data_IF_418031246359
#
_entry.id   IF_418031246359
#
_cell.length_a   1.000
_cell.length_b   1.000
_cell.length_c   1.000
_cell.angle_alpha   90.00
_cell.angle_beta   90.00
_cell.angle_gamma   90.00
#
_symmetry.space_group_name_H-M   'P 1'
#
loop_
_entity.id
_entity.type
_entity.pdbx_description
1 polymer ?
#
# COMPACT_ATOMS: atom_id res chain seq x y z
N UNK A 1 4.69 -27.17 16.04
CA UNK A 1 3.00 -27.49 15.43
C UNK A 1 2.18 -26.08 16.12
N UNK A 2 2.88 -25.14 14.96
CA UNK A 2 2.13 -23.63 15.29
C UNK A 2 0.99 -23.36 14.91
N UNK A 3 -0.11 -23.08 15.84
CA UNK A 3 -1.20 -23.02 16.08
C UNK A 3 -1.91 -21.88 14.91
N UNK A 4 -1.62 -22.18 13.73
CA UNK A 4 -2.86 -20.95 12.73
C UNK A 4 -3.98 -20.97 13.20
N UNK A 5 -4.18 -20.65 14.22
CA UNK A 5 -5.62 -19.60 14.74
C UNK A 5 -6.39 -19.04 13.20
N UNK A 6 -7.25 -19.65 12.42
CA UNK A 6 -7.70 -19.02 11.67
C UNK A 6 -8.55 -17.71 12.06
N UNK A 7 -7.78 -16.30 11.84
CA UNK A 7 -7.90 -15.00 12.42
C UNK A 7 -9.51 -14.75 11.97
N UNK A 8 -9.58 -15.58 11.06
CA UNK A 8 -11.36 -15.15 10.53
C UNK A 8 -11.13 -13.58 9.10
N UNK A 9 -9.41 -13.39 8.71
CA UNK A 9 -9.38 -12.18 7.78
C UNK A 9 -9.70 -12.88 6.17
N UNK A 10 -10.48 -12.97 5.67
CA UNK A 10 -10.48 -13.11 4.18
C UNK A 10 -9.25 -12.09 3.66
N UNK A 11 -8.67 -12.81 2.38
CA UNK A 11 -7.58 -12.34 1.35
C UNK A 11 -7.84 -12.70 0.22
N UNK A 12 -7.30 -11.60 -0.47
CA UNK A 12 -7.52 -11.79 -2.19
C UNK A 12 -5.90 -11.26 -2.86
N UNK A 13 -4.62 -12.13 -3.27
CA UNK A 13 -4.13 -12.29 -4.20
C UNK A 13 -4.04 -12.63 -5.37
N UNK A 14 -3.55 -11.86 -6.39
CA UNK A 14 -3.18 -11.56 -7.74
C UNK A 14 -1.75 -11.42 -8.33
N UNK A 15 -1.26 -11.40 -7.32
CA UNK A 15 0.25 -10.64 -7.70
C UNK A 15 0.93 -11.43 -8.52
N UNK A 16 0.72 -12.95 -9.08
CA UNK A 16 1.86 -13.81 -9.92
C UNK A 16 0.92 -14.49 -10.57
N UNK A 17 1.64 -15.06 -11.48
CA UNK A 17 1.10 -16.58 -12.57
C UNK A 17 0.72 -17.32 -12.16
N UNK A 18 1.18 -18.01 -10.46
CA UNK A 18 1.03 -19.61 -9.75
C UNK A 18 -0.24 -18.97 -9.02
N UNK A 19 -0.94 -17.95 -9.17
CA UNK A 19 -2.23 -17.71 -8.42
C UNK A 19 -2.68 -18.88 -8.47
N UNK A 20 -3.61 -19.59 -7.08
CA UNK A 20 -4.59 -20.49 -7.26
C UNK A 20 -5.47 -20.78 -7.88
N UNK A 21 -5.65 -21.75 -9.05
CA UNK A 21 -6.92 -21.36 -10.41
C UNK A 21 -6.87 -20.89 -11.23
N UNK A 22 -5.13 -19.62 -10.96
CA UNK A 22 -5.36 -18.76 -12.35
C UNK A 22 -6.61 -17.59 -12.00
N UNK A 23 -7.25 -17.52 -10.20
CA UNK A 23 -8.37 -16.69 -10.61
C UNK A 23 -7.91 -16.25 -9.33
N UNK A 24 -7.01 -16.08 -8.37
CA UNK A 24 -6.72 -15.26 -7.41
C UNK A 24 -6.49 -16.39 -6.20
N UNK A 25 -5.60 -16.33 -4.96
CA UNK A 25 -5.44 -16.57 -3.78
C UNK A 25 -6.44 -16.15 -2.56
N UNK A 26 -7.27 -16.85 -1.84
CA UNK A 26 -8.24 -16.17 -1.39
C UNK A 26 -8.41 -17.09 0.14
N UNK A 27 -7.57 -17.92 0.11
CA UNK A 27 -7.47 -18.68 1.88
C UNK A 27 -5.90 -18.62 2.23
N UNK A 28 -5.31 -18.80 1.49
CA UNK A 28 -3.25 -18.96 1.24
C UNK A 28 -2.94 -18.84 0.41
N UNK A 29 -1.78 -18.10 -0.22
CA UNK A 29 -1.18 -18.03 -0.92
C UNK A 29 -0.50 -19.18 -1.58
N UNK A 30 -0.51 -19.57 -2.58
CA UNK A 30 0.20 -20.83 -3.41
C UNK A 30 1.67 -20.55 -3.06
N UNK A 31 2.55 -19.50 -2.98
CA UNK A 31 3.49 -18.94 -2.35
C UNK A 31 3.97 -19.70 -0.59
N UNK A 32 2.89 -19.24 -0.41
CA UNK A 32 2.66 -19.45 1.31
C UNK A 32 2.44 -18.18 2.14
N UNK A 33 2.25 -17.31 1.50
CA UNK A 33 1.61 -15.77 1.41
C UNK A 33 0.42 -16.02 2.64
N UNK A 34 0.19 -15.58 3.64
CA UNK A 34 -0.51 -15.89 4.98
C UNK A 34 -2.23 -14.53 4.61
N UNK A 35 -2.80 -14.69 5.32
CA UNK A 35 -4.05 -13.55 4.92
C UNK A 35 -3.70 -12.31 5.66
N UNK A 36 -2.83 -12.49 7.03
CA UNK A 36 -2.34 -11.57 7.31
C UNK A 36 -1.11 -10.79 6.62
N UNK A 37 -0.50 -11.60 6.35
CA UNK A 37 0.45 -10.87 5.27
C UNK A 37 -0.44 -10.20 4.11
N UNK A 38 -0.79 -10.90 3.77
CA UNK A 38 -1.66 -9.91 2.46
C UNK A 38 -2.47 -8.90 2.39
N UNK A 39 -3.36 -8.54 3.90
CA UNK A 39 -4.17 -7.38 4.14
C UNK A 39 -2.72 -6.51 4.83
N UNK A 40 -1.98 -6.72 4.98
CA UNK A 40 -0.62 -5.73 5.86
C UNK A 40 -0.48 -5.20 4.40
N UNK A 41 0.07 -6.02 3.71
CA UNK A 41 0.72 -5.57 2.10
C UNK A 41 -0.35 -4.30 1.57
N UNK A 42 -1.48 -5.15 1.32
CA UNK A 42 -2.61 -4.08 0.86
C UNK A 42 -2.73 -2.76 1.02
N UNK A 43 -2.71 -2.68 2.56
CA UNK A 43 -2.65 -1.84 3.91
C UNK A 43 -1.41 -0.87 3.60
N UNK A 44 -0.55 -1.03 3.10
CA UNK A 44 0.85 -0.40 2.87
C UNK A 44 0.66 0.22 1.42
N UNK A 45 0.77 -0.60 0.22
CA UNK A 45 0.21 0.36 -0.75
C UNK A 45 -0.69 0.94 -0.60
N UNK A 46 -1.88 0.89 -0.09
CA UNK A 46 -3.15 1.86 0.00
C UNK A 46 -2.28 3.33 0.61
N UNK A 47 -1.55 3.05 2.08
CA UNK A 47 -0.94 4.00 2.73
C UNK A 47 0.43 4.93 1.61
N UNK A 48 1.28 3.95 1.01
CA UNK A 48 2.04 4.51 -0.13
C UNK A 48 1.16 5.83 -1.19
N UNK A 49 0.01 5.41 -1.53
CA UNK A 49 -0.75 6.07 -2.43
C UNK A 49 -1.51 7.64 -1.47
N UNK A 50 -1.59 7.47 -0.44
CA UNK A 50 -1.64 8.92 0.29
C UNK A 50 -0.46 9.40 0.72
N UNK A 51 0.72 8.83 1.06
CA UNK A 51 2.15 9.39 0.74
C UNK A 51 1.96 10.34 -0.95
N UNK A 52 1.66 9.76 -1.73
CA UNK A 52 1.83 9.40 -2.73
C UNK A 52 0.90 11.32 -3.62
N UNK A 53 -0.08 11.37 -2.89
CA UNK A 53 -1.21 12.48 -3.10
C UNK A 53 -0.76 14.07 -2.50
N UNK A 54 0.30 13.50 -1.50
CA UNK A 54 1.00 15.03 -0.83
C UNK A 54 2.11 15.26 -1.80
N UNK A 55 2.77 14.12 -2.14
CA UNK A 55 4.24 14.70 -2.97
C UNK A 55 3.65 14.65 -4.26
N UNK A 56 2.92 14.48 -4.57
CA UNK A 56 2.29 15.16 -6.16
C UNK A 56 1.81 16.50 -5.85
N UNK A 57 1.18 17.18 -4.79
CA UNK A 57 1.16 18.54 -5.11
C UNK A 57 3.04 18.97 -4.48
N UNK A 58 3.62 18.77 -3.51
CA UNK A 58 4.72 19.33 -3.17
C UNK A 58 5.80 19.60 -5.04
N UNK A 59 5.58 18.52 -5.97
CA UNK A 59 6.10 18.32 -7.32
C UNK A 59 5.72 19.66 -8.38
N UNK A 60 4.16 19.71 -8.12
CA UNK A 60 3.19 20.60 -8.43
C UNK A 60 3.89 22.27 -8.25
N UNK A 61 4.29 22.06 -6.90
CA UNK A 61 4.37 23.61 -6.57
C UNK A 61 6.04 23.96 -6.56
N UNK A 62 6.72 22.94 -7.27
CA UNK A 62 7.80 23.18 -7.89
C UNK A 62 9.03 23.04 -6.59
N UNK A 63 8.46 22.26 -5.80
CA UNK A 63 8.88 22.07 -4.26
C UNK A 63 9.91 20.14 -5.10
N UNK A 64 11.13 19.44 -4.00
CA UNK A 64 11.66 18.49 -4.47
C UNK A 64 11.14 17.84 -3.00
N UNK A 65 11.05 16.45 -3.56
CA UNK A 65 10.41 15.44 -2.71
C UNK A 65 12.35 14.98 -1.09
N UNK A 66 11.96 14.71 -0.42
CA UNK A 66 13.18 14.31 0.11
C UNK A 66 13.39 12.67 0.36
N UNK A 67 15.04 12.54 -0.35
CA UNK A 67 15.28 11.33 -1.58
C UNK A 67 15.30 10.36 -0.01
N UNK A 68 14.90 10.27 1.47
CA UNK A 68 14.67 9.54 2.13
C UNK A 68 13.12 8.83 2.40
N UNK A 69 12.34 9.89 1.75
CA UNK A 69 10.96 9.50 1.71
C UNK A 69 11.12 8.54 0.38
N UNK A 70 11.77 8.90 -0.98
CA UNK A 70 12.00 8.50 -1.80
C UNK A 70 12.28 6.89 -1.64
N UNK A 71 13.57 6.63 -1.00
CA UNK A 71 13.73 4.95 -0.28
C UNK A 71 12.97 4.89 -0.14
N UNK A 72 12.74 5.25 1.02
CA UNK A 72 11.50 4.66 1.76
C UNK A 72 10.27 3.64 0.86
N UNK A 73 9.33 4.64 0.43
CA UNK A 73 8.90 4.13 -0.89
C UNK A 73 9.39 2.89 -1.44
N UNK A 74 10.12 3.12 -2.27
CA UNK A 74 10.76 2.19 -2.75
C UNK A 74 11.16 0.70 -2.25
N UNK A 75 11.59 0.90 -0.94
CA UNK A 75 11.74 -0.21 0.13
C UNK A 75 10.54 -0.85 0.13
N UNK A 76 9.16 -0.18 0.38
CA UNK A 76 8.10 -0.23 0.58
C UNK A 76 7.47 -1.43 -0.37
N UNK A 77 7.44 -0.86 -2.18
CA UNK A 77 7.17 -1.17 -2.66
C UNK A 77 8.01 -2.41 -3.30
N UNK A 78 8.91 -2.96 -2.85
CA UNK A 78 9.94 -4.07 -2.86
C UNK A 78 9.70 -5.21 -1.82
N UNK A 79 9.08 -4.78 -0.83
CA UNK A 79 8.88 -5.48 0.25
C UNK A 79 7.54 -6.21 0.16
N UNK A 80 6.57 -5.10 -1.02
CA UNK A 80 5.18 -6.30 -1.16
C UNK A 80 5.33 -7.35 -2.54
N UNK A 81 6.47 -6.98 -3.17
CA UNK A 81 6.73 -7.78 -3.94
C UNK A 81 6.33 -9.21 -3.91
N UNK A 82 6.40 -10.21 -4.84
CA UNK A 82 5.76 -11.69 -4.67
C UNK A 82 7.58 -12.28 -3.91
N UNK A 83 7.25 -13.50 -2.56
CA UNK A 83 7.91 -14.29 -2.24
C UNK A 83 9.41 -12.84 -1.41
N UNK A 84 9.06 -11.70 -1.34
CA UNK A 84 9.84 -10.96 -1.18
C UNK A 84 9.68 -11.03 0.48
N UNK A 85 9.19 -10.66 1.33
CA UNK A 85 8.47 -10.67 2.85
C UNK A 85 7.30 -10.87 3.00
N UNK A 86 7.64 -12.05 4.62
CA UNK A 86 5.98 -12.59 5.06
C UNK A 86 6.28 -12.17 6.29
N UNK A 87 6.77 -11.32 7.15
CA UNK A 87 7.07 -10.77 8.34
C UNK A 87 6.49 -9.47 8.29
N UNK A 88 5.23 -10.58 9.37
CA UNK A 88 4.13 -9.36 9.85
C UNK A 88 4.49 -8.18 10.61
N UNK A 89 5.39 -8.16 11.49
CA UNK A 89 6.06 -7.04 12.60
C UNK A 89 6.60 -6.15 11.55
N UNK A 90 7.43 -6.59 10.56
CA UNK A 90 7.93 -5.82 9.69
C UNK A 90 7.06 -4.79 8.84
N UNK A 91 5.91 -5.47 8.40
CA UNK A 91 5.02 -4.99 7.82
C UNK A 91 4.06 -3.82 8.67
N UNK A 92 3.91 -4.23 9.91
CA UNK A 92 3.62 -3.21 10.75
C UNK A 92 4.28 -2.15 11.19
N UNK A 93 5.96 -2.05 11.11
CA UNK A 93 6.80 -1.21 11.24
C UNK A 93 7.01 -0.25 10.21
N UNK A 94 6.56 -0.62 8.87
CA UNK A 94 6.79 -0.07 7.39
C UNK A 94 5.41 0.97 7.52
N UNK A 95 4.12 0.55 8.23
CA UNK A 95 2.77 1.17 8.26
C UNK A 95 2.84 2.13 9.24
N UNK A 96 3.82 2.18 10.21
CA UNK A 96 3.98 3.21 11.14
C UNK A 96 4.55 4.02 10.65
N UNK A 97 6.06 3.59 9.66
CA UNK A 97 6.70 4.74 9.70
C UNK A 97 5.95 5.43 8.20
N UNK A 98 5.21 4.57 7.40
CA UNK A 98 4.40 5.39 6.12
C UNK A 98 3.21 6.39 6.49
N UNK A 99 2.76 6.17 8.05
CA UNK A 99 1.66 7.18 8.34
C UNK A 99 2.47 8.38 8.81
N UNK A 100 3.88 8.18 9.75
CA UNK A 100 5.20 9.56 10.04
C UNK A 100 5.13 10.39 8.81
N UNK A 101 5.39 9.82 7.96
CA UNK A 101 6.02 10.45 6.67
C UNK A 101 4.70 11.01 5.95
N UNK A 102 3.50 10.62 6.16
CA UNK A 102 2.13 11.19 5.44
C UNK A 102 2.26 12.53 6.38
N UNK A 103 1.82 12.13 7.76
CA UNK A 103 2.12 13.25 8.36
C UNK A 103 2.61 14.17 7.94
N UNK A 104 3.88 14.42 8.15
CA UNK A 104 5.09 15.34 7.49
C UNK A 104 4.55 16.37 6.69
N UNK A 105 4.10 15.38 5.81
CA UNK A 105 4.35 15.53 4.56
C UNK A 105 2.65 16.36 4.17
N UNK A 106 1.36 16.14 4.94
CA UNK A 106 0.52 17.30 5.23
C UNK A 106 0.62 18.73 5.74
N UNK A 107 1.45 18.48 6.79
CA UNK A 107 1.55 19.35 7.93
C UNK A 107 2.31 20.40 6.76
N UNK A 108 3.36 20.52 5.84
CA UNK A 108 3.73 20.82 5.03
C UNK A 108 2.95 21.42 3.91
N UNK A 109 2.45 20.61 3.08
CA UNK A 109 1.42 20.75 2.19
C UNK A 109 0.12 22.06 2.54
N UNK A 110 -0.37 21.62 3.67
CA UNK A 110 -1.82 22.03 4.07
C UNK A 110 -2.89 20.91 3.48
N UNK A 111 -4.23 21.22 3.84
CA UNK A 111 -5.49 20.93 3.15
C UNK A 111 -5.19 20.43 1.60
N UNK A 112 -5.49 19.20 0.92
CA UNK A 112 -5.60 19.14 -0.16
C UNK A 112 -7.21 18.53 -1.11
N UNK A 113 -7.17 19.82 -1.87
CA UNK A 113 -8.31 20.02 -2.36
C UNK A 113 -8.88 18.81 -3.21
N UNK A 114 -9.71 18.15 -3.69
CA UNK A 114 -10.29 16.87 -3.93
C UNK A 114 -9.51 16.19 -3.25
N UNK A 115 -9.06 15.48 -2.05
CA UNK A 115 -8.62 14.95 -1.64
C UNK A 115 -9.07 13.38 -1.53
N UNK A 116 -8.29 11.89 -1.48
CA UNK A 116 -8.80 10.99 -1.68
C UNK A 116 -8.94 10.04 -0.73
N UNK A 117 -9.63 9.13 -0.23
CA UNK A 117 -9.50 8.54 1.33
C UNK A 117 -8.33 8.12 1.66
N UNK A 118 -7.24 7.83 0.51
CA UNK A 118 -5.76 7.54 0.74
C UNK A 118 -4.84 8.57 1.56
N UNK A 119 -5.63 9.81 1.14
CA UNK A 119 -4.92 11.13 1.48
C UNK A 119 -5.39 11.70 3.07
N UNK A 120 -6.14 11.07 3.72
CA UNK A 120 -7.06 11.00 4.83
C UNK A 120 -7.23 10.57 5.92
N UNK A 121 -7.06 8.73 5.36
CA UNK A 121 -7.08 7.97 6.17
C UNK A 121 -6.04 7.93 7.35
N UNK A 122 -6.11 7.83 8.70
CA UNK A 122 -5.32 7.53 9.34
C UNK A 122 -4.89 5.99 10.13
N UNK A 123 -3.99 5.64 10.16
CA UNK A 123 -3.67 4.52 10.57
C UNK A 123 -3.92 3.91 12.05
N UNK A 124 -4.62 3.03 12.10
CA UNK A 124 -4.28 2.45 13.43
C UNK A 124 -3.42 2.14 14.42
N UNK A 125 -3.68 2.09 15.55
CA UNK A 125 -2.08 1.95 16.71
C UNK A 125 -1.54 0.74 16.28
N UNK A 126 -2.39 -0.36 16.20
CA UNK A 126 -2.58 -2.12 17.05
C UNK A 126 -2.59 -2.51 15.36
N UNK A 127 -1.89 -3.56 15.42
CA UNK A 127 -1.94 -4.14 14.71
C UNK A 127 -3.17 -5.10 14.14
N UNK A 128 -4.04 -5.12 15.38
CA UNK A 128 -5.29 -5.59 15.74
C UNK A 128 -6.40 -4.91 14.43
N UNK A 129 -6.43 -3.66 14.72
CA UNK A 129 -7.50 -2.72 14.08
C UNK A 129 -6.35 -2.53 13.00
N UNK A 130 -5.26 -2.46 12.39
CA UNK A 130 -4.79 -2.23 10.80
C UNK A 130 -5.09 -3.03 9.99
N UNK A 131 -5.06 -4.97 10.95
CA UNK A 131 -5.75 -5.56 9.85
C UNK A 131 -7.97 -5.83 9.79
N UNK A 132 -8.31 -4.98 10.77
CA UNK A 132 -9.55 -4.74 10.59
C UNK A 132 -9.68 -3.46 9.98
N UNK A 133 -9.38 -3.11 9.41
CA UNK A 133 -9.12 -1.44 8.52
C UNK A 133 -8.76 -1.95 6.89
N UNK A 134 -7.85 -2.96 7.18
CA UNK A 134 -7.16 -3.80 5.97
C UNK A 134 -8.33 -3.80 4.34
N UNK A 135 -9.46 -4.67 4.78
CA UNK A 135 -10.13 -4.85 3.55
C UNK A 135 -10.83 -3.27 3.06
N UNK A 136 -10.33 -1.98 3.20
CA UNK A 136 -10.67 -1.13 3.06
C UNK A 136 -9.69 -0.69 1.53
N UNK A 137 -8.04 -1.55 2.24
CA UNK A 137 -7.29 -1.49 1.20
C UNK A 137 -7.56 -2.21 -0.14
N UNK A 138 -7.85 -3.28 0.26
CA UNK A 138 -8.09 -4.56 -1.02
C UNK A 138 -9.04 -4.46 -2.14
N UNK A 139 -9.11 -5.36 -3.11
CA UNK A 139 -9.34 -5.03 -3.82
C UNK A 139 -11.20 -5.58 -4.37
N UNK A 140 -11.39 -6.22 -2.83
CA UNK A 140 -12.51 -6.81 -2.81
C UNK A 140 -13.57 -6.20 -2.00
N UNK A 141 -13.02 -4.99 -1.39
CA UNK A 141 -13.92 -4.08 -0.37
C UNK A 141 -15.27 -3.86 -1.52
N UNK A 142 -15.27 -2.99 -2.64
CA UNK A 142 -16.49 -2.87 -3.13
C UNK A 142 -17.42 -4.42 -3.77
N UNK A 143 -17.77 -5.50 -3.76
CA UNK A 143 -17.80 -6.45 -4.13
C UNK A 143 -18.93 -6.78 -5.56
N UNK A 144 -19.78 -5.00 -5.24
CA UNK A 144 -20.81 -4.55 -6.60
C UNK A 144 -19.96 -3.99 -7.73
N UNK A 145 -18.94 -3.21 -7.59
CA UNK A 145 -18.32 -2.71 -8.64
C UNK A 145 -17.94 -3.70 -9.63
N UNK A 146 -17.33 -3.68 -11.02
CA UNK A 146 -16.84 -4.80 -11.98
C UNK A 146 -15.51 -4.75 -11.23
N UNK A 147 -14.91 -6.19 -11.88
CA UNK A 147 -13.66 -7.08 -11.27
C UNK A 147 -12.50 -5.89 -11.81
N UNK A 148 -12.60 -5.36 -13.29
CA UNK A 148 -11.75 -4.42 -13.62
C UNK A 148 -11.40 -3.08 -13.01
N UNK A 149 -12.99 -2.40 -12.53
CA UNK A 149 -12.58 -1.01 -11.60
C UNK A 149 -12.02 -2.04 -10.46
N UNK A 150 -12.17 -2.92 -9.81
CA UNK A 150 -11.87 -3.06 -8.74
C UNK A 150 -10.30 -3.21 -8.61
N UNK A 151 -9.82 -4.13 -9.31
CA UNK A 151 -8.20 -4.17 -9.74
C UNK A 151 -7.23 -3.25 -9.67
N UNK A 152 -8.37 -1.95 -10.32
CA UNK A 152 -7.48 -0.73 -10.35
C UNK A 152 -7.28 0.18 -9.00
N UNK A 153 -7.95 -0.56 -7.90
CA UNK A 153 -7.58 -0.04 -6.45
C UNK A 153 -6.10 -0.64 -5.88
N UNK A 154 -5.63 -1.96 -6.36
CA UNK A 154 -4.03 -2.12 -6.08
C UNK A 154 -3.11 -1.56 -6.94
N UNK A 155 -3.71 -1.55 -8.28
CA UNK A 155 -3.06 -0.81 -9.34
C UNK A 155 -2.49 1.04 -8.73
N UNK A 156 -1.46 1.17 -9.02
CA UNK A 156 -0.78 2.65 -9.20
C UNK A 156 -1.33 3.33 -10.05
N UNK A 157 -2.38 4.50 -9.81
CA UNK A 157 -3.14 5.17 -10.78
C UNK A 157 -2.20 6.39 -11.51
N UNK A 158 -2.35 6.68 -12.72
CA UNK A 158 -1.49 7.29 -13.64
C UNK A 158 -0.47 8.82 -12.90
N UNK A 159 -1.76 8.93 -11.74
CA UNK A 159 -1.35 10.35 -11.13
C UNK A 159 -0.01 9.75 -10.31
N UNK A 160 -0.30 8.78 -9.35
CA UNK A 160 0.59 8.24 -8.84
C UNK A 160 1.84 7.75 -9.59
N UNK A 161 1.63 7.27 -10.90
CA UNK A 161 2.99 6.94 -11.14
C UNK A 161 3.66 8.45 -12.14
N UNK A 162 3.45 9.42 -12.36
CA UNK A 162 3.76 10.71 -12.61
C UNK A 162 4.57 10.68 -11.26
N UNK A 163 4.18 10.70 -10.03
CA UNK A 163 4.50 11.30 -8.75
C UNK A 163 5.93 9.96 -8.86
N UNK A 164 5.56 8.36 -8.69
CA UNK A 164 6.68 7.29 -9.21
C UNK A 164 8.00 7.65 -9.94
N UNK A 165 7.60 8.02 -11.35
CA UNK A 165 8.08 8.33 -12.52
C UNK A 165 9.08 9.52 -11.83
N UNK A 166 8.11 10.91 -11.86
CA UNK A 166 9.33 11.79 -11.07
C UNK A 166 10.01 11.43 -10.12
N UNK A 167 9.82 10.49 -8.82
CA UNK A 167 10.82 10.38 -8.15
C UNK A 167 11.66 9.70 -8.98
N UNK A 168 11.99 8.59 -9.37
CA UNK A 168 12.65 7.59 -9.93
C UNK A 168 13.80 8.04 -10.94
N UNK A 169 13.26 8.90 -11.92
CA UNK A 169 14.04 9.62 -13.09
C UNK A 169 14.49 11.24 -13.00
N UNK A 170 13.84 11.79 -11.80
CA UNK A 170 14.87 12.92 -11.84
C UNK A 170 16.01 12.78 -10.54
N UNK A 171 15.90 11.62 -9.98
CA UNK A 171 16.71 11.13 -9.27
C UNK A 171 18.35 10.89 -9.78
N UNK A 172 18.29 10.38 -11.14
CA UNK A 172 19.13 9.64 -11.71
C UNK A 172 19.65 11.03 -12.93
N UNK A 173 19.33 11.69 -12.56
CA UNK A 173 19.92 12.99 -13.38
C UNK A 173 20.80 14.29 -12.85
N UNK A 174 21.33 13.93 -11.47
CA UNK A 174 21.96 14.81 -10.61
C UNK A 174 23.36 13.12 -10.57
#
# INVERSE_FOLDING_TARGET
>A
MSNNMDLGYEMFCYQCEQTANGKGCTRLGVCGKTPEIANLQDLLIFQLKGISCYGKVLIEKGQHIDKDIVSFVENCLFTTLTNVNFDADVHVSLLRESQQIKEKLREVVGEIKNHTLHATYNLPETKSEMLKDAPLAGIMYEKSLDPDIRSLRLSIVPEQLIFFNRMFFKSAAL
#
